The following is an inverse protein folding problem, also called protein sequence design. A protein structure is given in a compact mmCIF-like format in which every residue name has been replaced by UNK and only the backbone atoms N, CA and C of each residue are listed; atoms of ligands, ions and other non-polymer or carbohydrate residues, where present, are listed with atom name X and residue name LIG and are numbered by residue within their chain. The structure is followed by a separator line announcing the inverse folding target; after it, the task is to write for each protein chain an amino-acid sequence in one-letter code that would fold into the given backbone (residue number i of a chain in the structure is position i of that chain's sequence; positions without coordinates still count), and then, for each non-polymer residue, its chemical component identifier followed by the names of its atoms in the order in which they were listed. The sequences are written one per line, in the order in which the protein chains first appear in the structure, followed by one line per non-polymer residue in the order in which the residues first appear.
data_IF_410823206176
#
_entry.id   IF_410823206176
#
_cell.length_a   1.000
_cell.length_b   1.000
_cell.length_c   1.000
_cell.angle_alpha   90.00
_cell.angle_beta   90.00
_cell.angle_gamma   90.00
#
_symmetry.space_group_name_H-M   'P 1'
#
loop_
_entity.id
_entity.type
_entity.pdbx_description
1 polymer ?
#
# COMPACT_ATOMS: atom_id res chain seq x y z
N UNK A 1 7.43 58.95 32.40
CA UNK A 1 7.97 58.09 31.17
C UNK A 1 7.59 56.86 31.66
N UNK A 2 6.10 56.45 30.87
CA UNK A 2 5.51 54.96 31.36
C UNK A 2 5.66 53.99 29.50
N UNK A 3 6.91 53.25 30.06
CA UNK A 3 7.23 52.44 28.80
C UNK A 3 5.96 51.03 28.40
N UNK A 4 5.59 51.18 28.11
CA UNK A 4 4.68 49.95 27.82
C UNK A 4 5.05 48.82 27.38
N UNK A 5 5.60 47.88 27.25
CA UNK A 5 5.84 46.57 26.61
C UNK A 5 4.75 45.74 26.09
N UNK A 6 4.56 46.26 25.27
CA UNK A 6 3.72 45.14 24.44
C UNK A 6 4.85 43.80 23.84
N UNK A 7 4.35 42.61 24.08
CA UNK A 7 4.62 41.49 23.85
C UNK A 7 4.13 41.09 23.18
N UNK A 8 4.60 39.97 21.73
CA UNK A 8 4.05 39.38 20.59
C UNK A 8 3.55 38.52 20.92
N UNK A 9 2.29 38.05 20.97
CA UNK A 9 1.80 36.69 21.55
C UNK A 9 2.12 35.67 20.02
N UNK A 10 2.57 34.47 20.28
CA UNK A 10 2.71 33.11 19.67
C UNK A 10 1.58 33.51 18.45
N UNK A 11 1.93 33.17 17.32
CA UNK A 11 1.14 32.60 16.28
C UNK A 11 0.69 31.31 16.22
N UNK A 12 -0.29 30.92 16.14
CA UNK A 12 -0.57 29.36 16.35
C UNK A 12 -0.27 28.78 15.28
N UNK A 13 0.93 27.72 15.08
CA UNK A 13 1.63 26.61 14.22
C UNK A 13 0.30 25.96 13.53
N UNK A 14 -0.24 26.68 12.12
CA UNK A 14 -1.28 25.86 11.28
C UNK A 14 -0.36 23.99 11.39
N UNK A 15 -0.92 23.17 11.64
CA UNK A 15 -0.49 21.96 11.41
C UNK A 15 -1.09 21.54 9.84
N UNK A 16 0.45 21.17 9.17
CA UNK A 16 0.21 20.78 7.52
C UNK A 16 -0.98 20.08 7.55
N UNK A 17 -2.01 20.39 6.67
CA UNK A 17 -3.20 19.18 6.31
C UNK A 17 -2.35 18.47 4.69
N UNK A 18 -1.81 17.12 5.18
CA UNK A 18 -1.61 16.39 4.31
C UNK A 18 -2.81 15.99 2.95
N UNK A 19 -2.96 16.44 2.31
CA UNK A 19 -3.81 16.49 1.18
C UNK A 19 -3.94 14.41 1.03
N UNK A 20 -4.58 13.66 1.12
CA UNK A 20 -5.01 11.90 1.21
C UNK A 20 -4.25 11.46 -0.25
N UNK A 21 -3.88 10.61 -0.47
CA UNK A 21 -3.06 10.75 -1.92
C UNK A 21 -4.40 9.94 -2.57
N UNK A 22 -4.10 10.04 -3.52
CA UNK A 22 -5.17 8.73 -4.47
C UNK A 22 -4.49 7.88 -5.11
N UNK A 23 -5.00 7.00 -3.78
CA UNK A 23 -4.06 5.79 -4.22
C UNK A 23 -5.68 4.40 -4.54
N UNK A 24 -5.64 3.53 -5.48
CA UNK A 24 -6.39 2.75 -6.04
C UNK A 24 -6.57 1.58 -4.54
N UNK A 25 -7.30 1.37 -4.73
CA UNK A 25 -7.68 -0.46 -3.72
C UNK A 25 -6.36 -1.39 -4.53
N UNK A 26 -5.62 -2.12 -3.63
CA UNK A 26 -4.70 -3.20 -4.09
C UNK A 26 -5.44 -4.36 -4.44
N UNK A 27 -6.74 -4.59 -4.92
CA UNK A 27 -7.03 -5.50 -5.17
C UNK A 27 -7.60 -5.47 -6.48
N UNK A 28 -6.28 -4.31 -6.81
CA UNK A 28 -6.07 -3.98 -8.55
C UNK A 28 -4.77 -4.76 -8.81
N UNK A 29 -3.78 -4.43 -8.10
CA UNK A 29 -2.86 -5.98 -8.25
C UNK A 29 -3.14 -7.39 -7.70
N UNK A 30 -4.14 -7.91 -7.16
CA UNK A 30 -4.37 -9.28 -6.65
C UNK A 30 -5.03 -9.76 -7.90
N UNK A 31 -5.93 -8.79 -8.48
CA UNK A 31 -6.56 -9.03 -9.81
C UNK A 31 -5.69 -9.31 -11.18
N UNK A 32 -4.71 -9.08 -11.00
CA UNK A 32 -3.46 -9.25 -12.31
C UNK A 32 -2.84 -10.26 -11.64
N UNK A 33 -2.83 -10.46 -10.49
CA UNK A 33 -1.38 -11.24 -9.96
C UNK A 33 -2.45 -12.70 -10.35
N UNK A 34 -3.80 -12.70 -10.25
CA UNK A 34 -4.98 -14.08 -10.08
C UNK A 34 -4.81 -14.56 -11.58
N UNK A 35 -4.54 -13.83 -12.82
CA UNK A 35 -4.62 -14.22 -14.12
C UNK A 35 -3.39 -14.43 -14.70
N UNK A 36 -2.49 -14.95 -13.98
CA UNK A 36 -1.31 -15.38 -14.10
C UNK A 36 -1.29 -16.54 -14.55
N UNK A 37 -2.06 -17.59 -13.88
CA UNK A 37 -1.88 -18.91 -13.95
C UNK A 37 -3.25 -19.38 -13.97
N UNK A 38 -4.20 -18.90 -14.95
CA UNK A 38 -5.18 -19.33 -15.36
C UNK A 38 -5.33 -20.44 -15.80
N UNK A 39 -4.23 -20.85 -16.41
CA UNK A 39 -4.36 -22.70 -17.17
C UNK A 39 -4.25 -23.71 -16.67
N UNK A 40 -4.40 -23.72 -14.88
CA UNK A 40 -4.03 -25.02 -14.36
C UNK A 40 -5.06 -25.36 -13.03
N UNK A 41 -5.68 -24.31 -12.89
CA UNK A 41 -7.17 -24.42 -11.88
C UNK A 41 -8.02 -25.36 -12.65
N UNK A 42 -8.18 -26.61 -12.87
CA UNK A 42 -9.32 -27.39 -12.72
C UNK A 42 -10.27 -27.82 -11.43
N UNK A 43 -9.93 -26.86 -10.31
CA UNK A 43 -10.85 -26.74 -9.52
C UNK A 43 -10.70 -25.72 -8.51
N UNK A 44 -11.66 -24.81 -8.84
CA UNK A 44 -11.55 -23.46 -7.84
C UNK A 44 -11.73 -24.06 -6.35
N UNK A 45 -9.98 -23.94 -5.71
CA UNK A 45 -10.40 -24.50 -4.10
C UNK A 45 -11.22 -23.27 -3.51
N UNK A 46 -11.68 -24.23 -2.23
CA UNK A 46 -12.73 -23.12 -1.26
C UNK A 46 -11.22 -21.72 -0.68
N UNK A 47 -11.63 -20.75 -1.10
CA UNK A 47 -10.77 -19.68 -0.36
C UNK A 47 -10.70 -20.21 1.37
N UNK A 48 -9.49 -19.64 1.25
CA UNK A 48 -9.06 -19.97 2.93
C UNK A 48 -9.80 -18.42 3.92
N UNK A 49 -9.47 -19.12 4.85
CA UNK A 49 -9.73 -18.54 5.91
C UNK A 49 -9.21 -16.80 5.87
N UNK A 50 -8.05 -16.67 5.58
CA UNK A 50 -7.14 -15.61 5.24
C UNK A 50 -7.87 -14.56 4.04
N UNK A 51 -8.31 -15.22 3.03
CA UNK A 51 -8.86 -14.67 1.39
C UNK A 51 -10.06 -14.00 2.18
N UNK A 52 -10.37 -14.77 2.34
CA UNK A 52 -11.85 -14.73 3.21
C UNK A 52 -12.36 -13.42 3.94
N UNK A 53 -11.40 -13.06 5.02
CA UNK A 53 -11.28 -12.10 5.92
C UNK A 53 -10.62 -10.69 4.95
N UNK A 54 -9.49 -11.40 4.02
CA UNK A 54 -9.33 -10.04 3.11
C UNK A 54 -10.16 -9.74 2.51
N UNK A 55 -10.88 -10.06 1.71
CA UNK A 55 -11.92 -9.65 1.10
C UNK A 55 -13.08 -8.82 1.74
N UNK A 56 -13.63 -9.67 2.86
CA UNK A 56 -14.90 -9.28 3.21
C UNK A 56 -13.77 -8.00 4.58
N UNK A 57 -12.92 -7.44 4.81
CA UNK A 57 -11.92 -6.86 5.30
C UNK A 57 -12.29 -5.12 4.51
N UNK A 58 -11.59 -5.51 3.19
CA UNK A 58 -11.62 -4.91 1.69
C UNK A 58 -12.91 -3.79 2.04
N UNK A 59 -13.98 -4.77 1.49
CA UNK A 59 -15.40 -4.20 1.55
C UNK A 59 -15.72 -3.43 2.81
N UNK A 60 -15.16 -3.45 4.28
CA UNK A 60 -16.07 -2.77 4.57
C UNK A 60 -15.03 -1.98 5.25
N UNK A 61 -13.74 -1.08 4.32
CA UNK A 61 -13.20 -0.06 4.66
C UNK A 61 -14.33 0.94 4.79
N UNK A 62 -14.77 1.30 3.70
CA UNK A 62 -15.56 2.49 3.12
C UNK A 62 -17.29 2.28 4.24
N UNK A 63 -17.00 1.55 4.94
CA UNK A 63 -18.53 1.16 5.98
C UNK A 63 -18.13 1.31 7.00
N UNK A 64 -16.67 0.61 7.80
CA UNK A 64 -17.17 -0.01 8.88
C UNK A 64 -15.22 0.84 9.41
N UNK A 65 -14.53 1.18 9.45
CA UNK A 65 -13.19 0.92 9.44
C UNK A 65 -12.95 0.34 10.85
N UNK A 66 -13.86 0.28 11.94
CA UNK A 66 -13.01 -0.79 13.22
C UNK A 66 -13.52 -2.43 12.46
N UNK A 67 -14.69 -2.62 12.17
CA UNK A 67 -14.64 -3.98 11.24
C UNK A 67 -13.54 -4.18 10.19
N UNK A 68 -13.40 -3.31 9.20
CA UNK A 68 -12.35 -3.58 8.52
C UNK A 68 -10.84 -3.85 8.74
N UNK A 69 -10.45 -3.07 9.97
CA UNK A 69 -9.06 -3.35 10.47
C UNK A 69 -8.91 -4.69 11.30
N UNK A 70 -10.22 -4.63 12.23
CA UNK A 70 -10.29 -6.30 12.82
C UNK A 70 -10.11 -7.39 11.47
N UNK A 71 -11.14 -7.34 10.28
CA UNK A 71 -10.88 -8.66 9.67
C UNK A 71 -9.54 -8.52 8.82
N UNK A 72 -8.83 -7.19 8.14
CA UNK A 72 -7.33 -7.82 8.30
C UNK A 72 -6.84 -7.81 8.94
N UNK A 73 -6.53 -7.56 10.02
CA UNK A 73 -5.71 -8.19 10.97
C UNK A 73 -5.87 -9.50 11.49
N UNK A 74 -6.86 -9.97 11.29
CA UNK A 74 -7.28 -11.20 11.11
C UNK A 74 -6.83 -12.59 10.06
N UNK A 75 -6.88 -11.42 8.48
CA UNK A 75 -6.71 -11.90 7.40
C UNK A 75 -5.32 -12.29 7.64
N UNK A 76 -4.20 -11.55 7.90
CA UNK A 76 -3.20 -11.52 8.21
C UNK A 76 -2.80 -12.49 9.46
N UNK A 77 -3.20 -12.66 10.37
CA UNK A 77 -2.51 -13.60 11.28
C UNK A 77 -3.15 -15.09 10.86
N UNK A 78 -4.26 -15.76 9.82
CA UNK A 78 -4.41 -16.44 9.22
C UNK A 78 -3.46 -16.83 8.37
N UNK A 79 -3.03 -16.07 7.52
CA UNK A 79 -1.97 -16.34 6.40
C UNK A 79 -1.02 -16.47 6.87
N UNK A 80 -0.24 -16.11 7.87
CA UNK A 80 1.12 -16.63 8.76
C UNK A 80 0.63 -17.84 9.06
N UNK A 81 -0.88 -18.48 9.29
CA UNK A 81 -0.91 -19.53 10.21
C UNK A 81 -0.99 -20.68 8.89
N UNK A 82 -1.49 -20.66 7.85
CA UNK A 82 -1.64 -21.19 6.73
C UNK A 82 0.07 -21.11 6.00
N UNK A 83 1.15 -20.45 6.40
CA UNK A 83 2.47 -20.20 5.59
C UNK A 83 2.78 -20.52 4.32
N UNK A 84 1.16 -19.44 3.80
CA UNK A 84 0.92 -19.29 2.57
C UNK A 84 1.72 -17.74 2.07
N UNK A 85 2.46 -17.77 1.29
CA UNK A 85 3.18 -16.21 1.07
C UNK A 85 2.72 -15.51 0.33
N UNK A 86 1.79 -15.72 -0.72
CA UNK A 86 0.77 -15.13 -1.44
C UNK A 86 -0.57 -14.46 -0.54
N UNK A 87 -0.51 -15.50 -0.16
CA UNK A 87 -1.79 -14.85 1.54
C UNK A 87 -1.22 -13.73 2.11
N UNK A 88 0.00 -14.39 2.47
CA UNK A 88 0.53 -12.93 3.10
C UNK A 88 0.98 -11.26 2.33
N UNK A 89 1.10 -11.74 1.62
CA UNK A 89 1.46 -10.54 0.62
C UNK A 89 0.39 -9.70 0.63
N UNK A 90 -0.89 -10.55 0.33
CA UNK A 90 -2.07 -10.09 0.24
C UNK A 90 -2.99 -9.57 1.53
N UNK A 91 -2.79 -9.72 2.62
CA UNK A 91 -2.96 -9.69 3.80
C UNK A 91 -2.77 -8.07 4.03
N UNK A 92 -1.16 -8.64 4.28
CA UNK A 92 -0.27 -6.69 4.37
C UNK A 92 -0.56 -5.52 3.50
N UNK A 93 -1.41 -5.90 1.91
CA UNK A 93 -1.22 -4.61 1.63
C UNK A 93 -2.94 -3.92 1.42
N UNK A 94 -4.27 -5.21 1.97
CA UNK A 94 -4.89 -4.81 2.53
C UNK A 94 -4.95 -3.96 4.00
N UNK A 95 -3.75 -4.86 4.20
CA UNK A 95 -4.07 -4.19 6.13
C UNK A 95 -3.05 -2.48 5.53
N UNK A 96 -2.40 -2.58 4.74
CA UNK A 96 -1.77 -0.91 4.37
C UNK A 96 -2.37 -0.02 3.50
N UNK A 97 -3.46 -0.85 2.74
CA UNK A 97 -4.44 0.06 2.28
C UNK A 97 -5.33 0.62 3.43
N UNK A 98 -5.79 -0.33 4.32
CA UNK A 98 -6.24 0.18 5.65
C UNK A 98 -5.68 1.32 6.10
N UNK A 99 -4.70 1.40 6.61
CA UNK A 99 -3.81 2.71 7.40
C UNK A 99 -3.54 3.91 5.94
N UNK A 100 -3.98 3.69 4.89
CA UNK A 100 -3.68 4.94 4.22
C UNK A 100 -5.33 5.24 4.77
N UNK A 101 -6.34 4.72 4.48
CA UNK A 101 -7.20 5.33 4.74
C UNK A 101 -7.78 5.87 6.42
N UNK A 102 -6.78 5.32 7.54
CA UNK A 102 -6.82 6.04 8.41
C UNK A 102 -5.86 7.01 8.64
N UNK A 103 -5.05 7.63 7.33
CA UNK A 103 -3.73 8.75 7.45
C UNK A 103 -2.72 8.14 8.17
N UNK A 104 -2.49 6.92 8.41
CA UNK A 104 -1.11 6.49 9.05
C UNK A 104 -0.22 5.63 8.27
N UNK A 105 0.32 6.85 7.63
CA UNK A 105 1.14 6.79 6.18
C UNK A 105 2.76 5.93 6.21
N UNK A 106 3.33 5.86 7.59
CA UNK A 106 4.47 5.50 8.47
C UNK A 106 3.62 3.81 7.95
N UNK A 107 2.93 3.43 8.78
CA UNK A 107 2.67 1.92 9.05
C UNK A 107 2.01 1.21 7.43
N UNK A 108 1.72 2.07 6.86
CA UNK A 108 1.12 1.77 5.23
C UNK A 108 2.13 1.49 4.50
N UNK A 109 3.89 2.45 4.75
CA UNK A 109 4.59 2.14 3.73
C UNK A 109 5.50 1.02 4.66
N UNK A 110 5.24 0.22 5.82
CA UNK A 110 5.91 -0.38 6.63
C UNK A 110 5.30 -1.53 5.80
N UNK A 111 4.14 -1.94 5.69
CA UNK A 111 3.45 -3.21 5.38
C UNK A 111 2.82 -3.29 4.20
N UNK A 112 3.23 -2.20 3.31
CA UNK A 112 3.45 -2.05 1.51
C UNK A 112 4.76 -2.67 0.99
N UNK A 113 5.74 -2.34 1.76
CA UNK A 113 7.33 -2.99 1.39
C UNK A 113 7.08 -4.35 1.84
N UNK A 114 6.36 -4.93 3.18
CA UNK A 114 6.92 -5.99 3.97
C UNK A 114 5.92 -7.06 2.47
N UNK A 115 5.08 -6.67 1.81
CA UNK A 115 4.38 -7.23 0.82
C UNK A 115 4.93 -7.25 -0.38
N UNK A 116 5.48 -5.96 -0.84
CA UNK A 116 6.55 -5.89 -1.99
C UNK A 116 7.46 -7.24 -2.31
N UNK A 117 8.21 -7.31 -0.94
CA UNK A 117 9.52 -8.20 -0.65
C UNK A 117 8.83 -9.69 -1.12
N UNK A 118 7.57 -10.25 -0.44
CA UNK A 118 7.30 -10.98 -0.53
C UNK A 118 7.01 -11.23 -1.75
N UNK A 119 6.51 -10.38 -3.07
CA UNK A 119 5.60 -10.72 -4.02
C UNK A 119 6.99 -10.57 -5.17
N UNK A 120 8.22 -10.14 -5.01
CA UNK A 120 9.47 -9.88 -5.24
C UNK A 120 10.19 -11.50 -5.36
N UNK A 121 9.83 -12.25 -4.14
CA UNK A 121 10.51 -13.98 -3.90
C UNK A 121 9.90 -14.53 -4.79
N UNK A 122 8.13 -14.15 -5.00
CA UNK A 122 7.34 -15.25 -5.81
C UNK A 122 7.65 -15.00 -6.68
N UNK A 123 7.56 -13.60 -7.95
CA UNK A 123 7.79 -13.38 -9.03
C UNK A 123 8.87 -13.43 -9.48
N UNK A 124 9.95 -13.07 -8.59
CA UNK A 124 10.94 -12.17 -9.29
C UNK A 124 11.14 -10.61 -9.24
N UNK A 125 12.47 -10.03 -8.92
CA UNK A 125 12.82 -8.61 -8.70
C UNK A 125 11.85 -7.69 -9.69
N UNK A 126 12.42 -8.35 -11.22
CA UNK A 126 11.57 -7.39 -12.32
C UNK A 126 10.35 -8.12 -12.99
N UNK A 127 9.20 -8.12 -12.02
CA UNK A 127 8.10 -8.79 -12.05
C UNK A 127 7.50 -7.44 -12.34
N UNK A 128 7.10 -7.26 -13.47
CA UNK A 128 6.31 -5.51 -13.59
C UNK A 128 5.23 -5.38 -13.37
N UNK A 129 4.42 -6.17 -13.01
CA UNK A 129 3.14 -6.17 -11.91
C UNK A 129 3.46 -5.68 -10.70
N UNK A 130 4.52 -5.48 -10.58
CA UNK A 130 4.75 -4.81 -9.10
C UNK A 130 4.47 -2.92 -9.32
N UNK A 131 4.92 -2.61 -10.57
CA UNK A 131 5.03 -1.19 -10.94
C UNK A 131 3.59 -0.29 -9.98
N UNK A 132 2.44 -0.95 -10.04
CA UNK A 132 1.39 -0.36 -9.38
C UNK A 132 1.58 0.07 -7.79
N UNK A 133 2.48 -1.11 -6.87
CA UNK A 133 2.58 -1.22 -6.12
C UNK A 133 3.72 0.06 -5.51
N UNK A 134 4.90 0.04 -6.20
CA UNK A 134 6.40 0.70 -6.32
C UNK A 134 5.36 2.28 -6.46
N UNK A 135 4.67 2.64 -7.60
CA UNK A 135 3.86 4.02 -7.64
C UNK A 135 2.79 4.26 -6.54
N UNK A 136 2.15 3.18 -5.91
CA UNK A 136 1.58 3.84 -4.50
C UNK A 136 2.63 3.95 -3.36
N UNK A 137 3.51 3.36 -2.93
CA UNK A 137 4.32 3.45 -1.95
C UNK A 137 5.04 5.04 -2.39
N UNK A 138 5.11 5.32 -3.52
CA UNK A 138 5.94 6.64 -3.97
C UNK A 138 4.74 8.01 -3.80
N UNK A 139 3.35 7.80 -4.30
CA UNK A 139 2.39 8.84 -3.63
C UNK A 139 2.12 8.91 -2.09
N UNK A 140 2.50 7.69 -1.35
CA UNK A 140 2.69 7.67 -0.11
C UNK A 140 3.95 8.92 0.36
N UNK A 141 4.71 8.32 0.00
CA UNK A 141 6.38 9.48 0.29
C UNK A 141 5.78 10.67 -0.41
N UNK A 142 5.17 11.34 -1.44
CA UNK A 142 5.43 12.14 -1.90
C UNK A 142 4.51 13.19 -0.76
N UNK A 143 3.19 12.92 -0.57
CA UNK A 143 2.37 12.98 0.40
C UNK A 143 3.06 13.36 2.01
N UNK A 144 4.24 12.81 2.53
CA UNK A 144 4.89 12.63 3.64
C UNK A 144 5.90 13.92 3.31
N UNK A 145 6.11 14.54 2.20
CA UNK A 145 6.83 15.43 1.58
C UNK A 145 8.04 14.79 1.66
N UNK A 146 8.63 13.49 1.68
CA UNK A 146 10.03 12.81 2.25
C UNK A 146 10.43 12.24 0.60
N UNK A 147 11.45 13.44 0.43
CA UNK A 147 11.42 13.80 -1.38
C UNK A 147 13.03 12.71 -1.80
N UNK A 148 13.75 12.15 -0.40
CA UNK A 148 15.00 11.48 -0.50
C UNK A 148 14.33 9.68 -0.74
N UNK A 149 13.35 9.55 -0.15
CA UNK A 149 12.31 8.06 -0.37
C UNK A 149 11.87 8.09 -1.25
N UNK A 150 10.71 9.24 -2.17
CA UNK A 150 10.15 9.27 -3.31
C UNK A 150 11.35 9.38 -4.50
N UNK A 151 12.64 9.96 -4.54
CA UNK A 151 13.01 9.98 -5.87
C UNK A 151 13.45 8.44 -5.71
N UNK A 152 13.90 7.76 -4.79
CA UNK A 152 14.53 6.34 -4.22
C UNK A 152 13.71 5.42 -5.31
N UNK A 153 12.52 5.54 -4.80
CA UNK A 153 10.99 4.55 -5.10
C UNK A 153 10.85 5.06 -6.73
N UNK A 154 10.83 6.72 -6.90
CA UNK A 154 10.76 6.68 -8.54
C UNK A 154 11.69 5.94 -9.35
N UNK A 155 13.15 5.72 -8.77
CA UNK A 155 14.56 4.99 -9.63
C UNK A 155 13.90 3.95 -10.03
N UNK A 156 13.49 3.15 -8.75
CA UNK A 156 12.97 1.71 -8.59
C UNK A 156 11.95 1.23 -9.77
N UNK A 157 10.89 2.03 -9.53
CA UNK A 157 10.00 2.02 -10.76
C UNK A 157 10.58 2.05 -12.08
N UNK A 158 11.63 3.05 -12.44
CA UNK A 158 11.91 3.45 -13.60
C UNK A 158 12.66 1.96 -14.36
N UNK A 159 13.59 1.63 -13.06
CA UNK A 159 14.58 0.13 -13.27
C UNK A 159 13.59 -1.01 -13.53
N UNK A 160 12.51 -1.18 -12.98
CA UNK A 160 11.74 -2.14 -13.36
C UNK A 160 10.87 -2.30 -14.71
N UNK A 161 10.87 -0.91 -15.22
CA UNK A 161 10.47 -0.77 -16.32
C UNK A 161 11.33 -1.09 -17.59
N UNK A 162 12.49 -0.21 -17.79
CA UNK A 162 13.84 -0.38 -18.64
C UNK A 162 14.38 -2.16 -18.55
N UNK A 163 13.94 -2.85 -17.09
CA UNK A 163 14.33 -4.33 -17.25
C UNK A 163 13.43 -5.21 -17.91
N UNK A 164 12.23 -4.77 -17.96
CA UNK A 164 11.07 -5.28 -18.79
C UNK A 164 10.82 -5.19 -20.40
N UNK A 165 12.38 -4.39 -20.39
CA UNK A 165 12.14 -3.41 -21.97
C UNK A 165 10.84 -2.84 -22.37
N UNK A 166 9.94 -2.19 -21.29
CA UNK A 166 9.09 -1.61 -21.83
C UNK A 166 9.15 0.36 -21.27
N UNK A 167 8.04 1.24 -21.76
CA UNK A 167 8.30 2.34 -20.87
C UNK A 167 7.27 2.47 -19.81
N UNK A 168 7.41 3.69 -18.90
CA UNK A 168 6.47 4.05 -18.02
C UNK A 168 5.59 3.92 -18.53
N UNK A 169 4.07 4.29 -18.19
CA UNK A 169 3.01 5.08 -18.98
C UNK A 169 3.29 6.40 -18.25
N UNK A 170 2.60 7.54 -19.59
CA UNK A 170 3.01 8.73 -19.44
C UNK A 170 2.29 9.58 -18.22
N UNK A 171 2.04 8.88 -16.63
CA UNK A 171 1.53 9.57 -15.49
C UNK A 171 2.30 9.76 -14.28
N UNK A 172 3.72 10.28 -15.09
CA UNK A 172 4.36 11.09 -14.20
C UNK A 172 4.29 12.57 -14.36
N UNK A 173 3.27 13.37 -14.34
CA UNK A 173 2.99 14.59 -15.24
C UNK A 173 2.21 15.76 -13.83
#
# INVERSE_FOLDING_TARGET
MSTTNNTPTPTPTSTPQYNKPSILSPVRLLEKLSKIDEGSRENTPIPSTATLLMITGMQSIGKNQKVAGEKLTKALEAAEKNKNQEELAAALLGLGYFYITTTDYDKSIQLYNASLAIWKQIHGNDFIHLADLILDIAKIYQCQNNEVEFKKTIESYQTLFKNNNKTPPTTCG
#
